data_IF_196708099843
#
_entry.id   IF_196708099843
#
_cell.length_a   1.000
_cell.length_b   1.000
_cell.length_c   1.000
_cell.angle_alpha   90.00
_cell.angle_beta   90.00
_cell.angle_gamma   90.00
#
_symmetry.space_group_name_H-M   'P 1'
#
loop_
_entity.id
_entity.type
_entity.pdbx_description
1 polymer ?
#
# COMPACT_ATOMS: atom_id res chain seq x y z
N UNK A 1 3.48 -13.04 2.89
CA UNK A 1 2.26 -12.56 3.37
C UNK A 1 1.71 -13.64 4.29
N UNK A 2 0.45 -13.40 5.22
CA UNK A 2 -0.34 -13.59 5.68
C UNK A 2 -1.61 -12.96 5.86
N UNK A 3 -3.02 -13.28 5.91
CA UNK A 3 -3.92 -12.73 5.91
C UNK A 3 -5.30 -13.09 7.00
N UNK A 4 -6.26 -12.67 7.36
CA UNK A 4 -7.21 -12.83 7.89
C UNK A 4 -8.56 -12.05 7.58
N UNK A 5 -9.69 -12.71 7.34
CA UNK A 5 -11.10 -12.04 6.57
C UNK A 5 -11.90 -12.12 7.19
N UNK A 6 -12.68 -11.44 7.19
CA UNK A 6 -14.29 -11.16 7.63
C UNK A 6 -14.98 -11.02 6.98
N UNK A 7 -16.47 -10.88 7.08
CA UNK A 7 -17.53 -9.98 6.01
C UNK A 7 -17.35 -9.17 4.80
N UNK A 8 -16.72 -7.67 6.23
CA UNK A 8 -16.62 -6.92 5.62
C UNK A 8 -15.10 -6.18 5.87
N UNK A 9 -13.99 -6.99 6.40
CA UNK A 9 -12.80 -6.54 6.55
C UNK A 9 -11.88 -7.69 6.16
N UNK A 10 -10.28 -7.23 5.59
CA UNK A 10 -9.18 -8.20 5.19
C UNK A 10 -8.34 -7.05 6.25
N UNK A 11 -7.65 -8.35 6.48
CA UNK A 11 -6.49 -7.99 7.91
C UNK A 11 -5.39 -8.48 6.86
N UNK A 12 -4.60 -7.88 6.50
CA UNK A 12 -2.85 -8.54 5.70
C UNK A 12 -1.89 -7.96 6.43
N UNK A 13 -0.88 -9.14 6.53
CA UNK A 13 0.44 -9.09 7.62
C UNK A 13 1.35 -9.20 6.16
N UNK A 14 2.21 -8.35 5.90
CA UNK A 14 3.19 -8.45 5.01
C UNK A 14 4.62 -9.01 6.19
N UNK A 15 5.14 -9.80 5.03
CA UNK A 15 6.61 -10.58 5.37
C UNK A 15 7.69 -9.58 5.05
N UNK A 16 8.98 -9.89 5.29
CA UNK A 16 10.38 -9.03 5.20
C UNK A 16 10.46 -9.12 3.78
N UNK A 17 10.84 -7.96 3.09
CA UNK A 17 10.47 -7.98 1.27
C UNK A 17 9.62 -7.83 0.56
N UNK A 18 8.49 -8.21 1.02
CA UNK A 18 7.40 -7.73 0.49
C UNK A 18 7.04 -6.44 0.00
N UNK A 19 6.53 -5.71 -1.43
CA UNK A 19 6.15 -4.74 -1.83
C UNK A 19 4.91 -4.27 -1.24
N UNK A 20 4.67 -3.37 -1.12
CA UNK A 20 3.29 -2.76 -0.72
C UNK A 20 2.19 -3.14 -1.41
N UNK A 21 2.13 -2.32 -2.81
CA UNK A 21 1.13 -2.35 -3.21
C UNK A 21 1.17 -3.59 -4.32
N UNK A 22 1.91 -4.50 -4.47
CA UNK A 22 1.53 -5.64 -4.84
C UNK A 22 1.19 -6.71 -4.15
N UNK A 23 1.71 -6.60 -2.35
CA UNK A 23 0.72 -7.18 -1.75
C UNK A 23 -1.25 -7.12 -1.42
N UNK A 24 -0.94 -5.71 -1.64
CA UNK A 24 -2.72 -5.00 -1.27
C UNK A 24 -3.28 -5.82 -2.51
N UNK A 25 -2.90 -5.78 -4.11
CA UNK A 25 -3.68 -6.21 -5.05
C UNK A 25 -3.59 -7.68 -5.19
N UNK A 26 -2.43 -8.16 -4.77
CA UNK A 26 -2.49 -9.97 -4.86
C UNK A 26 -3.81 -10.45 -3.42
N UNK A 27 -3.73 -9.19 -2.53
CA UNK A 27 -5.11 -9.54 -1.19
C UNK A 27 -6.34 -9.40 -1.93
N UNK A 28 -6.30 -8.59 -2.96
CA UNK A 28 -7.74 -7.99 -3.20
C UNK A 28 -8.31 -9.11 -4.49
N UNK A 29 -7.04 -9.57 -4.96
CA UNK A 29 -7.20 -10.80 -6.17
C UNK A 29 -7.68 -11.94 -5.36
N UNK A 30 -7.18 -12.62 -4.37
CA UNK A 30 -7.05 -14.00 -3.82
C UNK A 30 -8.53 -13.49 -3.19
N UNK A 31 -8.95 -12.38 -3.24
CA UNK A 31 -10.53 -12.49 -2.14
C UNK A 31 -11.35 -11.88 -3.37
N UNK A 32 -11.46 -11.86 -4.22
CA UNK A 32 -11.89 -10.95 -5.29
C UNK A 32 -12.70 -10.01 -5.21
N UNK A 33 -11.94 -9.06 -4.85
CA UNK A 33 -12.41 -7.92 -4.45
C UNK A 33 -11.92 -6.33 -5.32
N UNK A 34 -12.98 -6.08 -6.23
CA UNK A 34 -12.77 -4.90 -7.11
C UNK A 34 -12.49 -3.57 -6.94
N UNK A 35 -12.53 -3.55 -5.47
CA UNK A 35 -12.18 -2.45 -4.65
C UNK A 35 -12.09 -2.05 -3.46
N UNK A 36 -11.81 -1.38 -2.39
CA UNK A 36 -11.51 -1.43 -0.97
C UNK A 36 -10.75 0.02 -0.64
N UNK A 37 -11.46 0.01 0.66
CA UNK A 37 -10.71 1.45 1.21
C UNK A 37 -9.48 0.75 2.51
N UNK A 38 -8.33 1.18 2.30
CA UNK A 38 -7.37 0.98 3.03
C UNK A 38 -7.48 2.20 4.20
N UNK A 39 -7.97 1.55 5.56
CA UNK A 39 -8.80 2.22 6.73
C UNK A 39 -7.13 2.25 7.88
N UNK A 40 -6.21 1.57 7.43
CA UNK A 40 -5.10 1.85 8.33
C UNK A 40 -4.02 0.37 8.16
N UNK A 41 -2.49 1.20 8.54
CA UNK A 41 -1.85 0.62 8.30
C UNK A 41 -0.35 0.67 9.09
N UNK A 42 0.56 -0.03 10.04
CA UNK A 42 1.54 0.29 10.31
C UNK A 42 2.41 -0.60 10.10
N UNK A 43 4.16 -0.58 10.51
CA UNK A 43 4.79 -1.28 10.60
C UNK A 43 6.42 -1.34 9.88
N UNK A 44 7.25 -1.25 9.18
CA UNK A 44 8.44 -0.99 8.93
C UNK A 44 8.81 -0.90 7.47
N UNK A 45 9.18 -0.47 6.57
CA UNK A 45 9.83 -0.25 5.36
C UNK A 45 11.75 0.23 5.66
N UNK A 46 12.00 -0.53 4.64
CA UNK A 46 13.44 -0.72 4.41
C UNK A 46 13.78 0.83 2.90
N UNK A 47 13.27 0.96 1.71
CA UNK A 47 13.16 1.20 0.63
C UNK A 47 11.37 2.27 0.44
N UNK A 48 11.74 3.62 0.32
CA UNK A 48 10.34 3.94 0.03
C UNK A 48 10.62 5.29 -1.32
N UNK A 49 10.10 4.66 -2.20
CA UNK A 49 9.85 5.80 -3.45
C UNK A 49 8.23 6.99 -3.18
N UNK A 50 9.03 7.82 -2.19
CA UNK A 50 7.60 8.83 -2.70
C UNK A 50 7.38 9.43 -4.37
N UNK A 51 6.38 10.05 -4.34
CA UNK A 51 5.87 10.30 -5.68
C UNK A 51 5.04 11.80 -5.24
N UNK A 52 5.02 13.08 -5.58
CA UNK A 52 4.31 14.17 -5.99
C UNK A 52 3.83 14.58 -7.06
N UNK A 53 2.54 15.37 -7.60
CA UNK A 53 2.60 15.87 -8.81
C UNK A 53 2.89 17.28 -8.23
N UNK A 54 3.39 18.10 -9.06
CA UNK A 54 3.91 19.24 -9.00
C UNK A 54 2.66 21.05 -9.52
N UNK A 55 2.09 20.13 -10.42
CA UNK A 55 0.94 20.89 -11.14
C UNK A 55 1.57 20.59 -12.59
N UNK A 56 2.56 20.06 -12.89
CA UNK A 56 2.95 20.11 -14.10
C UNK A 56 3.31 18.91 -15.11
N UNK A 57 4.06 17.86 -13.51
CA UNK A 57 4.82 16.78 -13.98
C UNK A 57 4.68 16.31 -12.27
N UNK A 58 4.83 15.19 -12.55
CA UNK A 58 5.25 13.79 -11.28
C UNK A 58 6.60 13.49 -11.19
N UNK A 59 7.24 13.82 -10.18
CA UNK A 59 8.33 13.54 -9.71
C UNK A 59 8.23 12.67 -8.45
N UNK A 60 9.43 11.53 -8.70
CA UNK A 60 9.79 10.71 -7.87
C UNK A 60 10.78 10.70 -6.86
N UNK A 61 11.30 10.76 -5.39
CA UNK A 61 12.15 10.35 -4.72
C UNK A 61 12.54 8.61 -3.73
N UNK A 62 13.81 8.67 -4.07
CA UNK A 62 14.22 7.04 -3.25
C UNK A 62 14.74 7.31 -2.04
N UNK A 63 14.08 6.71 -0.96
CA UNK A 63 14.45 6.56 0.15
C UNK A 63 15.25 5.27 0.42
N UNK A 64 16.24 5.60 1.28
CA UNK A 64 16.55 3.93 1.90
C UNK A 64 17.31 4.21 3.29
N UNK A 65 16.77 3.68 3.97
CA UNK A 65 17.28 3.47 5.49
C UNK A 65 16.04 2.81 6.24
N UNK A 66 16.09 3.17 7.59
CA UNK A 66 14.94 1.97 7.94
C UNK A 66 14.13 2.90 8.98
N UNK A 67 12.36 3.21 7.82
CA UNK A 67 11.79 4.05 8.72
C UNK A 67 10.60 3.25 8.64
N UNK A 68 9.90 3.75 10.02
CA UNK A 68 8.78 3.49 11.09
C UNK A 68 7.73 3.72 10.25
N UNK A 69 6.67 3.24 9.42
CA UNK A 69 5.48 3.81 9.00
C UNK A 69 4.28 4.07 10.24
N UNK A 70 4.50 4.66 10.57
CA UNK A 70 3.72 5.36 11.59
C UNK A 70 1.63 5.64 11.26
N UNK A 71 1.52 5.82 9.92
CA UNK A 71 0.15 5.16 9.39
C UNK A 71 -0.23 5.39 7.81
N UNK A 72 -1.00 4.55 6.97
CA UNK A 72 -0.76 4.08 5.95
C UNK A 72 -2.64 4.34 6.08
N UNK A 73 -3.24 5.14 4.61
CA UNK A 73 -4.33 4.95 4.31
C UNK A 73 -4.73 5.13 2.73
N UNK A 74 -5.45 4.56 2.11
CA UNK A 74 -5.73 4.75 0.93
C UNK A 74 -7.06 4.07 0.32
N UNK A 75 -7.31 4.31 -1.08
CA UNK A 75 -8.27 3.25 -1.49
C UNK A 75 -7.12 2.12 -2.46
N UNK A 76 -8.27 0.90 -2.75
CA UNK A 76 -7.91 0.12 -4.31
C UNK A 76 -9.32 0.30 -5.01
N UNK A 77 -8.77 0.90 -6.23
CA UNK A 77 -9.29 0.81 -7.26
C UNK A 77 -9.07 0.39 -8.50
N UNK A 78 -9.87 0.52 -9.87
CA UNK A 78 -9.42 -0.27 -11.34
C UNK A 78 -8.71 1.06 -12.13
N UNK A 79 -7.57 0.29 -12.67
CA UNK A 79 -6.49 1.18 -13.07
C UNK A 79 -5.92 0.57 -14.18
N UNK A 80 -6.86 0.97 -16.26
CA UNK A 80 -5.98 -0.27 -17.25
C UNK A 80 -6.36 -0.99 -17.11
N UNK A 81 -7.13 -1.98 -16.76
CA UNK A 81 -7.78 -3.07 -16.23
C UNK A 81 -7.30 -4.20 -14.92
N UNK A 82 -6.69 -3.49 -14.38
CA UNK A 82 -5.50 -3.92 -13.24
C UNK A 82 -6.32 -3.26 -11.97
N UNK A 83 -5.98 -4.36 -10.52
CA UNK A 83 -6.48 -3.17 -9.27
C UNK A 83 -5.22 -2.43 -8.54
N UNK A 84 -5.41 -1.41 -8.41
CA UNK A 84 -4.50 -0.30 -8.60
C UNK A 84 -4.86 0.06 -6.47
N UNK A 85 -3.86 0.06 -5.91
CA UNK A 85 -3.86 0.51 -4.46
C UNK A 85 -3.18 2.18 -4.62
N UNK A 86 -3.96 2.82 -4.32
CA UNK A 86 -3.76 4.52 -4.06
C UNK A 86 -3.07 4.70 -2.57
N UNK A 87 -1.97 5.07 -2.04
CA UNK A 87 -1.40 4.61 -0.83
C UNK A 87 -0.90 6.25 -0.72
N UNK A 88 -1.24 6.63 0.92
CA UNK A 88 -0.69 7.54 1.35
C UNK A 88 0.03 7.08 2.64
N UNK A 89 1.21 7.79 3.22
CA UNK A 89 1.56 7.73 4.60
C UNK A 89 2.42 7.85 4.65
N UNK A 90 2.57 8.43 6.56
CA UNK A 90 3.38 8.86 7.41
C UNK A 90 4.38 7.55 7.46
N UNK A 91 5.36 8.43 7.69
CA UNK A 91 7.00 7.90 8.29
C UNK A 91 7.69 8.50 8.92
N UNK A 92 8.35 7.67 10.09
CA UNK A 92 9.31 8.33 10.99
C UNK A 92 10.76 7.75 10.73
N UNK A 93 11.94 8.32 10.56
CA UNK A 93 13.07 7.59 10.37
C UNK A 93 14.36 8.89 10.45
#
# INVERSE_FOLDING_TARGET
>A
MRYSVTEDMAFVRLSDGEELHRSISAACEEYSLDSAIIVGGLGMAREIIFGWYTGKEYIRERFEGTFEVASLSGDVSMREGALYPHVHAVFNG
#
